data_IF_584691830023
#
_entry.id   IF_584691830023
#
_cell.length_a   1.000
_cell.length_b   1.000
_cell.length_c   1.000
_cell.angle_alpha   90.00
_cell.angle_beta   90.00
_cell.angle_gamma   90.00
#
_symmetry.space_group_name_H-M   'P 1'
#
loop_
_entity.id
_entity.type
_entity.pdbx_description
1 polymer ?
#
# COMPACT_ATOMS: atom_id res chain seq x y z
N UNK A 1 -17.21 -27.69 15.60
CA UNK A 1 -15.97 -28.11 15.19
C UNK A 1 -15.42 -27.33 14.33
N UNK A 2 -14.34 -26.45 14.31
CA UNK A 2 -13.51 -25.38 12.97
C UNK A 2 -13.52 -26.77 12.36
N UNK A 3 -14.02 -25.82 10.97
CA UNK A 3 -13.41 -27.10 9.87
C UNK A 3 -11.92 -26.55 9.20
N UNK A 4 -11.31 -27.96 9.63
CA UNK A 4 -9.58 -27.11 9.05
C UNK A 4 -9.87 -27.28 7.58
N UNK A 5 -9.77 -26.18 7.08
CA UNK A 5 -9.49 -25.65 5.55
C UNK A 5 -8.41 -26.44 5.35
N UNK A 6 -8.23 -27.22 4.47
CA UNK A 6 -7.00 -27.99 4.40
C UNK A 6 -6.18 -27.38 3.18
N UNK A 7 -4.81 -26.98 3.59
CA UNK A 7 -3.52 -26.44 2.85
C UNK A 7 -4.10 -25.03 3.49
N UNK A 8 -4.43 -24.71 4.43
CA UNK A 8 -5.11 -22.81 4.70
C UNK A 8 -3.64 -22.11 4.54
N UNK A 9 -2.54 -22.44 4.94
CA UNK A 9 -1.14 -21.66 5.12
C UNK A 9 -1.31 -21.20 3.26
N UNK A 10 -1.08 -21.78 2.88
CA UNK A 10 -0.86 -21.61 0.92
C UNK A 10 -1.75 -20.89 0.58
N UNK A 11 -3.36 -21.04 0.97
CA UNK A 11 -4.15 -19.93 0.44
C UNK A 11 -4.13 -18.81 1.37
N UNK A 12 -3.08 -18.23 2.80
CA UNK A 12 -2.85 -17.15 2.88
C UNK A 12 -1.58 -16.68 2.29
N UNK A 13 -0.84 -17.49 2.17
CA UNK A 13 0.68 -17.09 1.33
C UNK A 13 0.31 -16.52 -0.68
N UNK A 14 -0.90 -17.27 -1.05
CA UNK A 14 -1.27 -16.81 -2.30
C UNK A 14 -2.08 -15.30 -1.96
N UNK A 15 -2.75 -15.21 -1.34
CA UNK A 15 -3.49 -13.79 -0.77
C UNK A 15 -2.55 -12.79 -0.65
N UNK A 16 -1.23 -12.73 0.08
CA UNK A 16 -0.18 -11.94 0.41
C UNK A 16 0.59 -11.89 -0.56
N UNK A 17 0.86 -12.54 -1.18
CA UNK A 17 1.29 -12.55 -2.71
C UNK A 17 0.53 -11.40 -4.07
N UNK A 18 -0.38 -12.27 -4.19
CA UNK A 18 -1.65 -11.26 -4.65
C UNK A 18 -1.41 -9.91 -4.22
N UNK A 19 -1.50 -9.79 -2.87
CA UNK A 19 -1.81 -8.28 -1.90
C UNK A 19 -0.26 -7.28 -2.70
N UNK A 20 0.63 -8.04 -2.54
CA UNK A 20 1.93 -7.31 -2.61
C UNK A 20 2.08 -7.19 -3.94
N UNK A 21 1.46 -7.99 -5.39
CA UNK A 21 1.70 -7.74 -6.60
C UNK A 21 0.75 -6.49 -6.84
N UNK A 22 -0.36 -6.48 -6.42
CA UNK A 22 -0.95 -5.33 -6.28
C UNK A 22 -0.69 -4.11 -5.80
N UNK A 23 0.03 -4.36 -5.18
CA UNK A 23 0.70 -2.84 -3.72
C UNK A 23 1.92 -2.66 -5.03
N UNK A 24 2.77 -3.14 -5.58
CA UNK A 24 3.56 -2.70 -6.43
C UNK A 24 3.15 -2.38 -8.22
N UNK A 25 2.33 -3.00 -8.86
CA UNK A 25 1.30 -2.58 -9.89
C UNK A 25 0.68 -0.75 -9.43
N UNK A 26 0.42 -0.56 -8.34
CA UNK A 26 -0.23 0.56 -8.01
C UNK A 26 0.73 1.53 -7.80
N UNK A 27 1.74 0.78 -7.29
CA UNK A 27 3.07 1.87 -7.39
C UNK A 27 3.77 2.42 -9.06
N UNK A 28 3.76 1.51 -9.89
CA UNK A 28 4.17 1.95 -10.81
C UNK A 28 3.76 2.00 -12.01
N UNK A 29 1.93 2.17 -11.46
CA UNK A 29 1.22 3.10 -12.29
C UNK A 29 1.46 4.43 -12.75
N UNK A 30 1.68 5.48 -11.46
CA UNK A 30 2.27 6.37 -11.88
C UNK A 30 3.21 7.24 -12.69
N UNK A 31 4.07 6.01 -12.61
CA UNK A 31 5.45 6.18 -13.55
C UNK A 31 5.01 6.17 -15.39
N UNK A 32 4.15 4.85 -14.93
CA UNK A 32 3.30 4.84 -16.65
C UNK A 32 2.71 5.80 -17.27
N UNK A 33 2.05 6.51 -16.10
CA UNK A 33 0.90 7.27 -16.37
C UNK A 33 1.88 8.73 -16.35
N UNK A 34 3.05 8.77 -16.09
CA UNK A 34 3.94 10.08 -16.01
C UNK A 34 3.88 11.14 -17.11
N UNK A 35 3.88 10.84 -18.32
CA UNK A 35 4.19 11.00 -19.73
C UNK A 35 2.49 12.09 -19.72
N UNK A 36 1.29 11.14 -19.75
CA UNK A 36 0.67 11.37 -19.36
C UNK A 36 -0.54 12.36 -18.77
N UNK A 37 -0.13 12.45 -17.57
CA UNK A 37 -0.25 13.57 -16.41
C UNK A 37 0.81 14.60 -16.20
N UNK A 38 1.71 14.81 -17.16
CA UNK A 38 2.59 15.95 -17.06
C UNK A 38 1.71 16.29 -18.60
N UNK A 39 1.29 15.91 -19.28
CA UNK A 39 0.80 16.69 -20.83
C UNK A 39 -0.56 17.13 -19.82
N UNK A 40 -1.39 16.57 -19.69
CA UNK A 40 -3.08 16.72 -19.18
C UNK A 40 -2.80 17.16 -18.34
N UNK A 41 -2.38 17.59 -16.99
CA UNK A 41 -2.41 18.37 -15.52
C UNK A 41 -1.77 19.65 -16.01
N UNK A 42 -0.22 19.67 -16.97
CA UNK A 42 0.70 20.85 -17.11
C UNK A 42 1.50 20.56 -15.67
N UNK A 43 1.76 19.42 -14.95
CA UNK A 43 2.70 18.92 -14.29
C UNK A 43 4.23 19.25 -14.27
N UNK A 44 5.06 20.10 -14.14
CA UNK A 44 6.56 19.78 -14.34
C UNK A 44 7.42 18.55 -13.78
N UNK A 45 8.44 18.81 -13.83
CA UNK A 45 9.43 17.48 -13.58
C UNK A 45 9.76 17.86 -12.02
N UNK A 46 9.81 18.89 -11.37
CA UNK A 46 9.92 19.15 -10.18
C UNK A 46 8.83 18.92 -9.30
N UNK A 47 7.39 19.55 -10.16
CA UNK A 47 6.11 18.98 -9.23
C UNK A 47 5.93 17.57 -9.27
N UNK A 48 6.43 16.65 -10.00
CA UNK A 48 6.53 15.08 -10.18
C UNK A 48 7.03 14.46 -9.11
N UNK A 49 8.42 15.31 -8.73
CA UNK A 49 9.31 14.81 -8.31
C UNK A 49 9.26 15.08 -6.74
N UNK A 50 8.30 16.35 -6.17
CA UNK A 50 8.08 16.07 -5.32
C UNK A 50 6.56 15.43 -5.28
N UNK A 51 5.50 15.30 -5.78
CA UNK A 51 5.14 14.08 -5.61
C UNK A 51 5.52 13.03 -5.40
N UNK A 52 6.41 12.27 -5.85
CA UNK A 52 7.37 10.97 -5.31
C UNK A 52 7.83 11.03 -4.30
N UNK A 53 8.78 12.11 -3.97
CA UNK A 53 9.03 12.72 -2.13
C UNK A 53 8.03 12.81 -1.53
N UNK A 54 6.62 13.43 -1.42
CA UNK A 54 5.83 12.97 -0.65
C UNK A 54 5.12 11.57 -0.20
N UNK A 55 4.82 11.10 -1.02
CA UNK A 55 4.94 9.33 -1.25
C UNK A 55 5.96 8.70 -0.48
N UNK A 56 7.13 9.15 -0.85
CA UNK A 56 8.32 8.31 -0.24
C UNK A 56 8.30 8.63 1.59
N UNK A 57 8.14 10.16 1.71
CA UNK A 57 8.20 9.66 2.87
C UNK A 57 7.02 9.45 4.09
N UNK A 58 5.62 9.98 3.09
CA UNK A 58 4.74 9.16 3.78
C UNK A 58 4.71 7.90 4.22
N UNK A 59 5.44 7.00 3.12
CA UNK A 59 5.70 5.48 3.39
C UNK A 59 6.35 5.16 4.12
N UNK A 60 7.97 5.93 4.17
CA UNK A 60 9.28 5.65 5.09
C UNK A 60 8.49 5.64 6.58
N UNK A 61 8.03 6.88 6.98
CA UNK A 61 7.61 7.46 8.26
C UNK A 61 6.21 6.33 8.42
N UNK A 62 5.31 5.65 7.78
CA UNK A 62 4.61 4.80 8.39
C UNK A 62 4.83 3.61 8.36
N UNK A 63 5.59 3.42 7.47
CA UNK A 63 6.39 1.81 7.57
C UNK A 63 7.68 1.42 9.13
N UNK A 64 7.85 2.94 9.33
CA UNK A 64 8.71 1.98 11.05
C UNK A 64 6.93 2.21 11.87
N UNK A 65 6.14 3.29 11.57
CA UNK A 65 4.77 3.29 12.55
C UNK A 65 3.66 2.04 12.29
N UNK A 66 4.03 1.81 11.20
CA UNK A 66 2.90 0.39 10.80
C UNK A 66 3.33 -1.17 11.77
N UNK A 67 4.29 -1.12 11.63
CA UNK A 67 5.49 -2.62 12.86
C UNK A 67 4.46 -2.10 13.81
N UNK A 68 4.43 -0.80 14.45
CA UNK A 68 3.78 -0.47 16.07
C UNK A 68 2.23 -1.14 15.97
N UNK A 69 1.86 -0.89 14.94
CA UNK A 69 -0.03 -0.65 14.79
C UNK A 69 -0.31 -2.43 14.67
N UNK A 70 0.36 -3.03 13.61
CA UNK A 70 0.19 -4.31 13.56
C UNK A 70 0.70 -5.00 15.14
N UNK A 71 1.56 -4.70 16.03
CA UNK A 71 2.16 -5.23 17.34
C UNK A 71 0.60 -4.93 18.31
N UNK A 72 0.14 -3.85 18.11
CA UNK A 72 -0.99 -3.27 18.84
C UNK A 72 -2.43 -4.21 18.47
N UNK A 73 -2.70 -3.79 16.94
CA UNK A 73 -4.18 -4.41 16.89
C UNK A 73 -4.09 -6.32 16.07
N UNK A 74 -2.64 -6.65 16.06
CA UNK A 74 -2.93 -8.08 15.30
C UNK A 74 -2.28 -7.41 14.01
N UNK A 75 -1.97 -8.63 13.25
CA UNK A 75 -1.60 -8.80 11.88
C UNK A 75 -3.14 -8.90 10.51
N UNK A 76 -3.94 -9.38 11.38
CA UNK A 76 -5.20 -9.71 10.67
C UNK A 76 -5.97 -8.57 10.54
N UNK A 77 -6.50 -6.93 11.59
CA UNK A 77 -6.97 -6.03 11.91
C UNK A 77 -6.32 -5.25 11.13
N UNK A 78 -5.25 -5.43 11.36
CA UNK A 78 -3.86 -4.42 10.60
C UNK A 78 -4.20 -4.44 9.11
N UNK A 79 -3.75 -5.88 8.86
CA UNK A 79 -3.89 -5.86 7.29
C UNK A 79 -5.34 -5.56 6.64
N UNK A 80 -6.30 -5.74 7.21
CA UNK A 80 -7.60 -5.27 6.68
C UNK A 80 -7.40 -3.75 6.82
N UNK A 81 -7.28 -2.97 7.65
CA UNK A 81 -6.79 -2.13 7.76
C UNK A 81 -6.23 -1.02 6.27
N UNK A 82 -5.10 -1.38 6.45
CA UNK A 82 -4.33 -0.87 5.35
C UNK A 82 -4.86 -1.12 3.74
N UNK A 83 -5.09 -2.46 3.68
CA UNK A 83 -6.03 -2.80 2.40
C UNK A 83 -7.25 -1.85 2.05
N UNK A 84 -7.74 -1.52 3.12
CA UNK A 84 -9.16 -0.96 2.91
C UNK A 84 -8.77 0.75 2.67
N UNK A 85 -7.46 0.92 3.56
CA UNK A 85 -7.11 2.18 3.21
C UNK A 85 -6.06 2.35 2.24
N UNK A 86 -5.48 2.24 1.42
CA UNK A 86 -4.71 1.92 0.09
C UNK A 86 -6.01 1.88 -0.85
N UNK A 87 -6.87 1.19 -0.63
CA UNK A 87 -7.81 0.81 -1.85
C UNK A 87 -8.73 2.31 -2.23
N UNK A 88 -9.02 2.94 -1.03
CA UNK A 88 -9.93 3.79 -0.89
C UNK A 88 -9.18 5.32 -1.77
N UNK A 89 -7.45 5.66 -1.29
CA UNK A 89 -6.73 6.32 -1.71
C UNK A 89 -6.98 6.21 -3.41
N UNK A 90 -6.59 4.89 -3.65
CA UNK A 90 -6.24 4.78 -4.77
C UNK A 90 -6.99 4.88 -6.05
N UNK A 91 -8.67 4.75 -5.30
CA UNK A 91 -10.00 4.75 -5.94
C UNK A 91 -10.10 6.46 -6.43
N UNK A 92 -9.73 7.00 -5.43
CA UNK A 92 -9.78 8.63 -5.30
C UNK A 92 -8.98 9.25 -6.28
N UNK A 93 -8.23 8.69 -6.35
CA UNK A 93 -6.82 9.43 -7.92
C UNK A 93 -7.94 9.48 -9.01
N UNK A 94 -9.28 8.69 -8.94
CA UNK A 94 -10.07 9.13 -10.37
C UNK A 94 -10.91 10.72 -10.22
N UNK A 95 -10.89 11.53 -8.99
CA UNK A 95 -10.87 12.97 -8.31
C UNK A 95 -9.57 13.69 -8.46
N UNK A 96 -8.71 13.44 -8.77
CA UNK A 96 -7.74 13.96 -9.06
C UNK A 96 -7.95 15.24 -10.26
N UNK A 97 -7.82 16.34 -9.84
CA UNK A 97 -8.21 17.76 -10.72
C UNK A 97 -6.90 18.65 -10.95
N UNK A 98 -5.40 18.49 -9.98
CA UNK A 98 -4.51 19.26 -10.32
C UNK A 98 -3.55 18.75 -9.72
N UNK A 99 -2.23 19.17 -9.81
CA UNK A 99 -0.86 18.80 -8.44
C UNK A 99 -0.92 18.55 -7.03
N UNK A 100 -1.80 19.28 -6.43
CA UNK A 100 -2.02 19.40 -4.97
C UNK A 100 -3.01 18.05 -5.12
N UNK A 101 -4.15 18.05 -5.44
CA UNK A 101 -4.58 16.95 -5.40
C UNK A 101 -4.21 15.36 -5.64
N UNK A 102 -3.22 15.24 -6.83
CA UNK A 102 -2.17 14.14 -6.74
C UNK A 102 -1.59 13.83 -5.59
N UNK A 103 -0.66 15.17 -5.54
CA UNK A 103 0.26 14.92 -4.21
C UNK A 103 -0.24 14.48 -2.90
N UNK A 104 -1.25 15.14 -2.29
CA UNK A 104 -1.81 14.75 -0.95
C UNK A 104 -2.94 13.52 -1.11
N UNK A 105 -3.37 12.83 -2.71
CA UNK A 105 -3.63 11.05 -2.53
C UNK A 105 -2.35 10.31 -2.71
N UNK A 106 -1.26 10.67 -3.37
CA UNK A 106 -0.26 10.11 -2.94
C UNK A 106 0.02 9.67 -1.94
N UNK A 107 0.27 10.99 -1.10
CA UNK A 107 0.85 10.71 0.18
C UNK A 107 -0.12 10.29 0.97
N UNK A 108 -1.33 10.06 0.79
CA UNK A 108 -1.84 8.85 1.87
C UNK A 108 -2.06 7.82 1.70
N UNK A 109 -1.77 7.34 -0.02
CA UNK A 109 -1.71 6.03 -1.11
C UNK A 109 -0.24 5.44 0.11
N UNK A 110 0.47 6.23 0.52
CA UNK A 110 2.26 5.68 1.18
C UNK A 110 1.76 5.27 2.29
N UNK A 111 1.34 5.99 2.66
CA UNK A 111 0.43 5.87 4.51
C UNK A 111 -0.33 4.34 4.17
N UNK A 112 -0.89 4.09 2.92
CA UNK A 112 -1.46 2.36 3.64
C UNK A 112 -0.80 1.71 3.21
N UNK A 113 -0.10 2.09 1.71
CA UNK A 113 0.76 0.64 1.21
C UNK A 113 1.80 0.33 2.20
N UNK A 114 2.51 1.20 2.89
CA UNK A 114 3.74 0.61 3.72
C UNK A 114 2.96 -0.18 4.90
N UNK A 115 2.19 -0.20 5.22
CA UNK A 115 1.28 -0.98 6.14
C UNK A 115 1.54 -2.63 5.46
N UNK A 116 1.06 -2.79 4.55
CA UNK A 116 1.15 -4.19 3.73
C UNK A 116 1.93 -5.11 4.27
N UNK A 117 3.52 -4.61 3.70
CA UNK A 117 4.71 -5.22 4.37
C UNK A 117 4.91 -5.75 5.88
N UNK A 118 4.77 -4.76 6.50
CA UNK A 118 4.66 -5.22 7.72
C UNK A 118 3.79 -5.97 8.39
N UNK A 119 2.02 -5.68 8.09
CA UNK A 119 1.65 -7.02 8.12
C UNK A 119 1.49 -8.03 7.82
N UNK A 120 2.27 -8.24 6.61
CA UNK A 120 2.43 -9.46 5.73
C UNK A 120 3.27 -10.24 6.58
N UNK A 121 4.35 -9.77 6.87
CA UNK A 121 5.85 -10.66 7.69
C UNK A 121 5.34 -11.07 9.41
N UNK A 122 4.79 -10.58 9.43
CA UNK A 122 3.82 -10.85 10.68
C UNK A 122 3.07 -12.11 10.68
N UNK A 123 2.21 -11.99 9.88
CA UNK A 123 1.19 -13.54 9.34
C UNK A 123 2.44 -14.20 9.13
N UNK A 124 2.88 -14.01 8.06
CA UNK A 124 3.92 -15.23 7.78
C UNK A 124 4.94 -15.80 8.69
N UNK A 125 5.28 -15.06 9.75
CA UNK A 125 5.65 -15.57 11.33
C UNK A 125 4.98 -16.43 12.08
N UNK A 126 3.91 -15.68 12.10
CA UNK A 126 2.50 -16.84 12.72
C UNK A 126 1.84 -18.07 12.22
N UNK A 127 2.06 -17.86 11.17
CA UNK A 127 1.79 -19.13 10.01
C UNK A 127 3.07 -20.14 9.34
N UNK A 128 4.08 -19.85 9.91
CA UNK A 128 5.31 -20.39 9.32
C UNK A 128 6.54 -20.52 10.49
N UNK A 129 6.29 -20.97 11.59
CA UNK A 129 7.20 -20.64 12.69
C UNK A 129 8.72 -21.36 12.02
N UNK A 130 9.64 -20.98 12.15
CA UNK A 130 10.76 -21.53 12.54
C UNK A 130 10.96 -22.91 12.92
N UNK A 131 11.68 -23.99 12.55
CA UNK A 131 11.55 -24.96 13.06
C UNK A 131 13.03 -24.53 14.46
#
# INVERSE_FOLDING_TARGET
MPTRIPHLRWWIAALLFFSTVINYVDRQTLSVLAPVLTKELGITEVEYSNILTAFLAAYTVMYVGSGFLVDRWGARAALFVFVVWWSLANMSHALVVGVWSLGMLRFLLGLGESGNFMAAFRVVSEWYPAK
#
